data_IF_042934426302
#
_entry.id   IF_042934426302
#
_cell.length_a   1.000
_cell.length_b   1.000
_cell.length_c   1.000
_cell.angle_alpha   90.00
_cell.angle_beta   90.00
_cell.angle_gamma   90.00
#
_symmetry.space_group_name_H-M   'P 1'
#
loop_
_entity.id
_entity.type
_entity.pdbx_description
1 polymer ?
#
# COMPACT_ATOMS: atom_id res chain seq x y z
N UNK A 1 12.00 -19.58 1.39
CA UNK A 1 12.71 -18.73 0.33
C UNK A 1 11.90 -17.87 -0.37
N UNK A 2 12.18 -17.03 -1.56
CA UNK A 2 11.66 -15.61 -2.02
C UNK A 2 11.91 -16.02 -3.47
N UNK A 3 10.65 -15.48 -4.21
CA UNK A 3 10.74 -15.71 -5.71
C UNK A 3 10.29 -14.47 -6.54
N UNK A 4 11.11 -13.98 -7.24
CA UNK A 4 10.90 -12.36 -7.68
C UNK A 4 9.92 -12.26 -9.16
N UNK A 5 8.71 -11.46 -9.07
CA UNK A 5 8.59 -11.59 -10.69
C UNK A 5 8.44 -10.28 -11.05
N UNK A 6 8.86 -10.04 -12.68
CA UNK A 6 8.76 -8.64 -13.10
C UNK A 6 6.99 -8.30 -13.93
N UNK A 7 6.36 -7.82 -13.78
CA UNK A 7 5.33 -7.57 -13.95
C UNK A 7 4.54 -5.74 -13.64
N UNK A 8 3.51 -5.84 -14.52
CA UNK A 8 3.07 -4.15 -14.47
C UNK A 8 1.40 -4.36 -13.75
N UNK A 9 1.62 -3.99 -12.32
CA UNK A 9 0.11 -4.26 -11.72
C UNK A 9 -0.89 -3.42 -12.33
N UNK A 10 -0.62 -2.56 -13.50
CA UNK A 10 -2.05 -1.51 -13.74
C UNK A 10 -2.37 -2.03 -15.00
N UNK A 11 -1.94 -3.52 -15.53
CA UNK A 11 -2.59 -4.45 -16.57
C UNK A 11 -3.11 -5.51 -16.07
N UNK A 12 -4.31 -5.69 -16.27
CA UNK A 12 -5.43 -6.68 -16.44
C UNK A 12 -4.99 -8.31 -16.29
N UNK A 13 -4.37 -8.17 -17.59
CA UNK A 13 -3.72 -9.36 -18.03
C UNK A 13 -2.78 -10.14 -17.19
N UNK A 14 -1.93 -9.23 -16.86
CA UNK A 14 -0.74 -9.54 -16.14
C UNK A 14 -1.18 -9.77 -14.99
N UNK A 15 -1.97 -9.04 -14.54
CA UNK A 15 -2.69 -9.32 -12.26
C UNK A 15 -2.89 -10.57 -12.63
N UNK A 16 -3.90 -10.78 -13.30
CA UNK A 16 -4.86 -12.49 -13.35
C UNK A 16 -3.79 -13.42 -13.87
N UNK A 17 -2.54 -12.98 -15.12
CA UNK A 17 -1.73 -14.10 -15.13
C UNK A 17 -0.72 -14.87 -13.59
N UNK A 18 -0.28 -13.20 -13.55
CA UNK A 18 0.29 -13.20 -12.09
C UNK A 18 -0.18 -14.42 -10.55
N UNK A 19 -1.86 -13.56 -10.37
CA UNK A 19 -2.41 -14.59 -9.20
C UNK A 19 -2.06 -16.02 -9.82
N UNK A 20 -2.71 -16.32 -10.57
CA UNK A 20 -3.06 -17.65 -11.17
C UNK A 20 -1.29 -18.56 -11.41
N UNK A 21 -0.41 -17.88 -11.23
CA UNK A 21 0.90 -18.88 -11.77
C UNK A 21 1.14 -19.31 -10.00
N UNK A 22 0.72 -17.76 -9.15
CA UNK A 22 1.34 -18.33 -7.68
C UNK A 22 0.30 -19.22 -7.00
N UNK A 23 -0.85 -19.16 -7.32
CA UNK A 23 -2.14 -20.02 -7.01
C UNK A 23 -1.33 -21.83 -7.62
N UNK A 24 -1.36 -21.48 -8.44
CA UNK A 24 -1.37 -23.10 -9.45
C UNK A 24 -0.08 -23.55 -9.25
N UNK A 25 1.42 -22.99 -8.62
CA UNK A 25 2.24 -23.44 -9.52
C UNK A 25 3.41 -23.46 -7.96
N UNK A 26 3.20 -22.26 -6.89
CA UNK A 26 3.85 -21.84 -5.36
C UNK A 26 2.61 -22.48 -4.83
N UNK A 27 1.11 -22.34 -4.37
CA UNK A 27 0.77 -22.33 -3.36
C UNK A 27 -0.23 -21.42 -3.04
N UNK A 28 -1.39 -21.38 -2.13
CA UNK A 28 -2.29 -20.54 -2.22
C UNK A 28 -2.07 -19.48 -1.44
N UNK A 29 -2.53 -18.54 -2.23
CA UNK A 29 -2.19 -16.67 -1.14
C UNK A 29 -2.42 -17.06 0.08
N UNK A 30 -2.00 -16.66 1.11
CA UNK A 30 -2.85 -16.34 2.34
C UNK A 30 -2.74 -14.55 2.60
N UNK A 31 -1.69 -14.44 2.11
CA UNK A 31 -1.56 -12.58 2.21
C UNK A 31 -1.51 -11.93 1.38
N UNK A 32 -2.45 -11.03 0.77
CA UNK A 32 -1.65 -10.16 -0.10
C UNK A 32 -1.60 -8.84 -0.14
N UNK A 33 -0.34 -8.07 0.15
CA UNK A 33 0.35 -6.99 0.66
C UNK A 33 0.40 -5.51 -0.74
N UNK A 34 -0.87 -5.58 -1.15
CA UNK A 34 -0.63 -4.51 -1.86
C UNK A 34 0.09 -2.62 -2.15
N UNK A 35 1.99 -2.97 -2.00
CA UNK A 35 2.69 -2.40 -1.83
C UNK A 35 3.09 -1.32 -2.99
N UNK A 36 2.35 -0.82 -3.87
CA UNK A 36 2.82 0.02 -4.91
C UNK A 36 2.19 1.32 -5.44
N UNK A 37 3.26 2.55 -5.38
CA UNK A 37 2.36 3.92 -5.49
C UNK A 37 3.34 4.81 -5.80
N UNK A 38 3.08 5.65 -6.10
CA UNK A 38 3.58 7.04 -6.82
C UNK A 38 3.64 8.32 -6.14
N UNK A 39 4.39 8.13 -5.42
CA UNK A 39 4.85 9.43 -4.43
C UNK A 39 5.68 10.30 -5.04
N UNK A 40 4.87 11.16 -5.99
CA UNK A 40 5.16 12.47 -6.64
C UNK A 40 5.02 13.88 -6.04
N UNK A 41 5.80 14.63 -6.12
CA UNK A 41 5.66 16.43 -6.15
C UNK A 41 5.85 16.71 -7.22
N UNK A 42 4.25 17.63 -7.43
CA UNK A 42 4.25 18.78 -8.31
C UNK A 42 3.07 19.45 -8.16
N UNK A 43 3.23 20.92 -8.40
CA UNK A 43 2.08 21.82 -8.38
C UNK A 43 1.08 21.84 -9.20
N UNK A 44 0.27 22.03 -8.45
CA UNK A 44 -1.33 21.95 -9.09
C UNK A 44 -1.24 22.27 -10.74
N UNK A 45 -0.53 23.44 -11.14
CA UNK A 45 -0.29 24.05 -12.45
C UNK A 45 0.74 23.19 -13.24
N UNK A 46 1.22 22.49 -12.36
CA UNK A 46 2.84 21.63 -13.32
C UNK A 46 2.04 20.53 -13.46
N UNK A 47 1.34 19.47 -12.38
CA UNK A 47 0.55 18.51 -12.94
C UNK A 47 -0.07 18.47 -14.32
N UNK A 48 0.47 17.26 -14.77
CA UNK A 48 0.18 16.98 -16.27
C UNK A 48 -0.92 15.85 -16.35
N UNK A 49 -1.87 16.18 -16.89
CA UNK A 49 -2.95 15.03 -17.26
C UNK A 49 -2.03 13.78 -17.28
N UNK A 50 -0.77 13.36 -18.15
CA UNK A 50 -0.62 12.06 -17.80
C UNK A 50 -0.12 12.03 -16.23
N UNK A 51 0.68 12.60 -15.87
CA UNK A 51 1.53 12.06 -14.15
C UNK A 51 0.44 11.85 -13.57
N UNK A 52 -1.03 12.92 -13.37
CA UNK A 52 -2.01 12.13 -12.61
C UNK A 52 -2.79 11.18 -12.56
N UNK A 53 -2.75 10.66 -14.20
CA UNK A 53 -3.72 9.17 -14.33
C UNK A 53 -2.91 8.41 -14.50
N UNK A 54 -1.45 8.77 -14.51
CA UNK A 54 -0.32 7.20 -14.39
C UNK A 54 -0.18 7.53 -12.46
N UNK A 55 -0.03 8.41 -11.92
CA UNK A 55 -0.06 7.99 -10.19
C UNK A 55 -1.17 7.62 -10.01
N UNK A 56 -2.34 7.62 -9.96
CA UNK A 56 -3.77 7.25 -10.04
C UNK A 56 -3.93 5.76 -10.39
N UNK A 57 -3.57 5.28 -11.66
CA UNK A 57 -3.46 3.93 -11.80
C UNK A 57 -2.37 2.91 -11.11
N UNK A 58 -1.11 3.76 -10.79
CA UNK A 58 -0.39 3.13 -9.88
C UNK A 58 -1.35 2.98 -8.29
N UNK A 59 -1.59 3.98 -8.14
CA UNK A 59 -2.16 3.56 -6.16
C UNK A 59 -3.57 3.41 -6.19
N UNK A 60 -4.31 3.64 -7.08
CA UNK A 60 -5.73 2.94 -6.88
C UNK A 60 -6.17 1.85 -7.91
N UNK A 61 -5.97 1.92 -9.23
CA UNK A 61 -6.50 1.25 -10.13
C UNK A 61 -5.54 -0.20 -10.35
N UNK A 62 -4.45 -0.38 -9.84
CA UNK A 62 -3.24 -1.82 -9.77
C UNK A 62 -3.95 -2.33 -8.49
N UNK A 63 -4.20 -1.53 -7.27
CA UNK A 63 -4.63 -1.61 -6.35
C UNK A 63 -6.32 -2.63 -6.20
N UNK A 64 -6.77 -2.47 -7.11
CA UNK A 64 -8.12 -3.06 -7.55
C UNK A 64 -7.86 -4.22 -8.33
N UNK A 65 -7.16 -4.13 -9.04
CA UNK A 65 -6.60 -5.03 -9.97
C UNK A 65 -6.00 -6.44 -9.07
N UNK A 66 -5.25 -6.30 -7.95
CA UNK A 66 -4.47 -6.61 -7.25
C UNK A 66 -5.64 -7.53 -5.70
N UNK A 67 -6.06 -6.66 -5.63
CA UNK A 67 -6.91 -6.87 -4.59
C UNK A 67 -8.14 -7.30 -5.03
N UNK A 68 -8.59 -7.50 -6.08
CA UNK A 68 -10.11 -8.49 -6.91
C UNK A 68 -9.45 -9.47 -7.12
N UNK A 69 -8.02 -9.49 -7.71
CA UNK A 69 -7.58 -11.18 -8.22
C UNK A 69 -6.96 -12.22 -6.88
N UNK A 70 -6.65 -11.33 -5.71
CA UNK A 70 -6.43 -12.36 -4.62
C UNK A 70 -8.05 -12.30 -3.88
N UNK A 71 -8.86 -11.89 -3.55
CA UNK A 71 -10.32 -12.15 -3.48
C UNK A 71 -10.57 -13.33 -4.29
N UNK A 72 -10.49 -13.37 -5.48
CA UNK A 72 -10.79 -14.12 -6.37
C UNK A 72 -10.56 -16.14 -5.70
N UNK A 73 -9.70 -15.93 -5.49
CA UNK A 73 -9.30 -17.44 -4.65
C UNK A 73 -9.65 -17.32 -3.03
N UNK A 74 -9.23 -16.60 -2.81
CA UNK A 74 -9.70 -16.73 -1.04
C UNK A 74 -10.58 -16.81 -0.44
N UNK A 75 -12.12 -15.78 -1.12
CA UNK A 75 -13.19 -16.04 -1.16
C UNK A 75 -13.73 -17.83 -1.11
N UNK A 76 -13.54 -18.44 -2.04
CA UNK A 76 -13.80 -19.96 -2.12
C UNK A 76 -12.96 -20.61 -1.23
N UNK A 77 -11.46 -20.18 -0.92
CA UNK A 77 -11.32 -21.10 0.68
C UNK A 77 -11.79 -20.56 2.04
N UNK A 78 -12.39 -19.52 2.10
CA UNK A 78 -13.06 -18.37 3.26
C UNK A 78 -11.88 -18.33 3.99
N UNK A 79 -10.63 -17.99 3.54
CA UNK A 79 -9.41 -17.67 4.34
C UNK A 79 -8.21 -16.77 3.15
N UNK A 80 -7.78 -15.64 3.83
CA UNK A 80 -6.79 -15.10 3.77
C UNK A 80 -6.65 -13.69 4.10
N UNK A 81 -5.99 -12.50 4.16
CA UNK A 81 -5.94 -11.23 4.56
C UNK A 81 -5.46 -10.37 3.32
N UNK A 82 -6.16 -9.45 2.91
CA UNK A 82 -5.53 -8.31 1.84
C UNK A 82 -5.17 -6.90 2.41
N UNK A 83 -4.32 -6.79 2.15
CA UNK A 83 -3.79 -5.53 2.89
C UNK A 83 -3.13 -4.06 2.01
N UNK A 84 -4.09 -2.89 2.40
CA UNK A 84 -2.97 -2.09 1.31
C UNK A 84 -2.43 -1.14 2.02
N UNK A 85 -0.89 -0.41 1.39
CA UNK A 85 -0.55 0.24 1.71
C UNK A 85 -0.60 1.77 1.63
N UNK A 86 -1.37 2.57 2.90
CA UNK A 86 -1.69 4.01 2.70
C UNK A 86 -0.35 4.82 3.09
N UNK A 87 -0.75 5.86 3.22
CA UNK A 87 -0.13 7.13 3.08
C UNK A 87 -0.67 8.54 4.18
N UNK A 88 0.15 8.89 4.35
CA UNK A 88 -0.30 10.57 5.15
C UNK A 88 -1.44 11.10 4.11
N UNK A 89 -0.67 11.22 2.72
CA UNK A 89 -1.90 11.37 1.19
C UNK A 89 -2.84 10.57 1.31
N UNK A 90 -3.36 9.42 2.36
CA UNK A 90 -4.78 8.70 2.15
C UNK A 90 -5.60 8.99 3.00
N UNK A 91 -5.28 10.19 4.04
CA UNK A 91 -5.72 10.84 4.93
C UNK A 91 -5.91 12.73 4.57
N UNK A 92 -5.08 13.10 4.32
CA UNK A 92 -4.63 14.04 4.07
C UNK A 92 -3.92 14.64 2.90
N UNK A 93 -4.36 15.71 1.75
CA UNK A 93 -4.25 16.30 1.14
C UNK A 93 -3.34 17.15 1.41
N UNK A 94 -1.66 17.34 0.63
CA UNK A 94 -0.90 18.40 0.69
C UNK A 94 -0.08 19.23 -0.27
N UNK A 95 0.32 20.46 -0.42
CA UNK A 95 0.60 21.30 -1.65
C UNK A 95 1.64 20.85 -2.28
N UNK A 96 1.42 20.51 -3.80
CA UNK A 96 2.36 19.88 -4.66
C UNK A 96 1.84 18.04 -4.32
N UNK A 97 1.36 17.98 -3.81
CA UNK A 97 0.75 16.15 -3.39
C UNK A 97 -0.75 15.68 -4.27
N UNK A 98 -1.19 16.95 -5.05
CA UNK A 98 -2.35 16.64 -5.70
C UNK A 98 -2.99 15.14 -5.93
N UNK A 99 -1.92 14.68 -7.28
CA UNK A 99 -2.38 13.65 -8.04
C UNK A 99 -2.22 12.41 -7.01
N UNK A 100 -0.56 12.54 -6.03
CA UNK A 100 -0.41 11.00 -4.72
C UNK A 100 -1.59 11.08 -4.32
N UNK A 101 -2.35 12.45 -3.67
CA UNK A 101 -3.08 12.58 -2.49
C UNK A 101 -4.78 11.75 -3.13
N UNK A 102 -5.24 12.37 -4.17
CA UNK A 102 -6.27 11.64 -5.05
C UNK A 102 -6.13 10.11 -5.07
N UNK A 103 -4.92 9.44 -5.78
CA UNK A 103 -4.67 8.09 -6.13
C UNK A 103 -4.74 7.07 -4.36
N UNK A 104 -4.31 7.72 -3.26
CA UNK A 104 -4.11 7.24 -2.15
C UNK A 104 -5.68 7.33 -1.40
N UNK A 105 -6.22 8.09 -1.13
CA UNK A 105 -7.94 8.66 -0.89
C UNK A 105 -9.24 7.50 -1.56
N UNK A 106 -8.38 6.83 -2.88
CA UNK A 106 -9.23 6.15 -3.90
C UNK A 106 -8.88 5.14 -3.24
N UNK A 107 -7.27 4.49 -3.56
CA UNK A 107 -7.14 3.50 -2.54
C UNK A 107 -7.73 2.92 -0.82
N UNK A 108 -7.82 4.07 -0.44
CA UNK A 108 -8.56 4.04 1.07
C UNK A 108 -9.60 3.60 0.90
N UNK A 109 -11.00 4.51 0.36
CA UNK A 109 -12.48 4.07 -0.13
C UNK A 109 -12.58 2.84 -0.89
N UNK A 110 -11.57 2.26 -1.50
CA UNK A 110 -11.33 0.85 -2.32
C UNK A 110 -11.18 -0.26 -1.33
N UNK A 111 -10.39 0.33 0.14
CA UNK A 111 -9.92 -0.69 1.27
C UNK A 111 -10.96 -1.21 1.68
N UNK A 112 -12.02 0.13 1.91
CA UNK A 112 -13.02 0.28 2.71
C UNK A 112 -14.53 -0.65 2.39
N UNK A 113 -14.28 -0.48 0.62
CA UNK A 113 -15.48 -0.92 0.53
C UNK A 113 -15.04 -2.64 0.36
N UNK A 114 -13.70 -3.06 -0.34
CA UNK A 114 -13.43 -4.93 0.08
C UNK A 114 -13.81 -5.31 1.59
N UNK A 115 -13.36 -4.04 2.45
CA UNK A 115 -13.59 -4.71 3.85
C UNK A 115 -14.99 -5.34 4.36
N UNK A 116 -15.60 -4.43 3.64
CA UNK A 116 -17.44 -4.75 4.02
C UNK A 116 -18.04 -5.82 3.36
N UNK A 117 -17.46 -5.82 2.18
CA UNK A 117 -17.97 -6.87 1.10
C UNK A 117 -17.19 -8.42 1.62
N UNK A 118 -16.55 -8.33 1.86
CA UNK A 118 -15.38 -9.70 2.24
C UNK A 118 -14.94 -10.37 3.40
N UNK A 119 -15.40 -9.34 4.18
CA UNK A 119 -15.49 -9.78 5.83
C UNK A 119 -16.43 -10.56 6.04
N UNK A 120 -17.83 -10.26 5.88
CA UNK A 120 -18.72 -11.56 6.27
C UNK A 120 -18.22 -13.25 5.32
N UNK A 121 -17.05 -13.08 4.05
CA UNK A 121 -16.46 -14.28 3.43
C UNK A 121 -15.39 -14.43 4.09
N UNK A 122 -15.15 -13.82 5.37
CA UNK A 122 -13.92 -14.60 6.14
C UNK A 122 -12.85 -13.93 5.78
N UNK A 123 -12.57 -13.07 5.00
CA UNK A 123 -11.31 -12.01 4.86
C UNK A 123 -11.12 -10.96 5.22
N UNK A 124 -9.89 -11.16 5.69
CA UNK A 124 -9.57 -9.54 6.53
C UNK A 124 -9.04 -8.49 5.54
N UNK A 125 -9.85 -7.23 5.20
CA UNK A 125 -8.71 -5.97 4.44
C UNK A 125 -8.69 -5.18 5.34
N UNK A 126 -7.25 -4.67 5.05
CA UNK A 126 -6.84 -3.55 6.07
C UNK A 126 -6.48 -2.41 5.25
N UNK A 127 -6.06 -1.23 5.86
CA UNK A 127 -5.58 -0.18 5.21
C UNK A 127 -4.71 0.18 6.23
N UNK A 128 -3.41 0.22 6.16
CA UNK A 128 -2.32 0.75 6.38
C UNK A 128 -1.72 1.65 6.53
N UNK A 129 -1.80 3.11 7.04
CA UNK A 129 -1.61 4.38 6.95
C UNK A 129 -0.32 4.26 7.44
N UNK A 130 1.16 4.56 6.58
CA UNK A 130 2.58 4.82 6.86
C UNK A 130 2.64 6.31 7.02
N UNK A 131 2.29 7.54 7.88
CA UNK A 131 2.69 8.58 8.10
C UNK A 131 3.78 8.75 8.29
N UNK A 132 4.99 8.45 7.29
CA UNK A 132 6.20 8.67 7.86
C UNK A 132 7.32 8.79 6.61
N UNK A 133 8.56 9.32 6.67
CA UNK A 133 9.58 9.05 5.90
C UNK A 133 10.17 7.30 6.33
N UNK A 134 9.90 6.77 5.45
CA UNK A 134 10.42 5.34 5.27
C UNK A 134 11.75 5.23 4.97
N UNK A 135 13.19 5.00 6.10
CA UNK A 135 14.19 4.57 5.81
C UNK A 135 14.48 3.88 4.82
N UNK A 136 14.44 4.11 3.54
CA UNK A 136 15.14 3.54 2.44
C UNK A 136 16.14 4.32 1.57
N UNK A 137 17.30 3.51 0.82
CA UNK A 137 17.73 4.60 0.22
C UNK A 137 17.30 5.61 -0.61
N UNK A 138 16.22 5.73 -1.58
CA UNK A 138 15.20 6.26 -2.12
C UNK A 138 14.81 7.57 -1.23
N UNK A 139 14.48 7.70 -0.04
CA UNK A 139 14.18 8.17 0.92
C UNK A 139 15.44 9.34 1.43
N UNK A 140 16.55 8.34 1.80
CA UNK A 140 17.72 8.95 2.29
C UNK A 140 17.97 10.05 1.01
N UNK A 141 18.35 9.32 0.09
CA UNK A 141 18.81 10.28 -1.20
C UNK A 141 17.90 11.37 -1.62
N UNK A 142 16.29 11.59 -1.46
CA UNK A 142 16.02 12.76 -1.69
C UNK A 142 16.48 13.69 0.03
N UNK A 143 16.12 13.18 0.78
CA UNK A 143 16.58 13.67 2.03
C UNK A 143 18.08 14.57 1.57
N UNK A 144 19.10 14.03 1.10
CA UNK A 144 20.48 14.45 0.59
C UNK A 144 20.26 15.62 -1.16
N UNK A 145 19.33 15.12 -1.37
CA UNK A 145 19.24 16.59 -2.35
C UNK A 145 18.39 17.21 -2.00
N UNK A 146 17.58 16.86 -1.05
CA UNK A 146 17.19 18.57 -0.31
C UNK A 146 18.03 19.06 0.77
N UNK A 147 19.38 19.07 0.50
CA UNK A 147 20.12 19.56 1.33
C UNK A 147 20.05 19.00 3.04
N UNK A 148 19.59 18.22 3.46
CA UNK A 148 19.73 17.40 4.43
C UNK A 148 20.43 15.96 4.54
N UNK A 149 21.11 15.94 5.60
CA UNK A 149 22.32 15.19 5.73
C UNK A 149 21.21 14.06 6.72
N UNK A 150 20.65 12.71 6.02
CA UNK A 150 20.20 11.49 6.64
C UNK A 150 20.55 10.91 7.97
N UNK A 151 21.85 11.09 7.80
CA UNK A 151 22.93 10.33 8.98
C UNK A 151 22.54 11.45 10.25
N UNK A 152 22.15 12.57 10.09
CA UNK A 152 22.00 13.84 11.25
C UNK A 152 20.90 13.69 11.81
N UNK A 153 20.09 13.00 11.47
CA UNK A 153 18.64 13.38 11.77
C UNK A 153 18.27 11.94 12.69
N UNK A 154 17.05 13.35 13.98
CA UNK A 154 16.94 12.58 15.25
C UNK A 154 17.05 11.11 15.08
N UNK A 155 17.36 9.94 16.40
CA UNK A 155 16.66 8.77 15.99
C UNK A 155 15.58 8.58 16.00
N UNK A 156 14.84 7.57 15.73
CA UNK A 156 13.58 7.16 14.96
C UNK A 156 12.69 8.28 14.11
N UNK A 157 13.43 9.43 13.44
CA UNK A 157 13.10 10.30 11.90
C UNK A 157 12.14 9.19 11.20
N UNK A 158 12.98 8.12 10.63
CA UNK A 158 12.68 7.49 9.81
C UNK A 158 11.84 6.30 10.30
N UNK A 159 10.74 5.92 9.71
CA UNK A 159 10.58 4.60 10.03
C UNK A 159 11.21 3.40 9.32
N UNK A 160 11.13 2.65 10.54
CA UNK A 160 12.25 1.28 9.95
C UNK A 160 11.16 0.35 8.95
N UNK A 161 11.47 0.07 7.85
CA UNK A 161 10.90 -1.18 6.92
C UNK A 161 10.47 -2.28 8.14
N UNK A 162 11.21 -2.95 9.03
CA UNK A 162 11.18 -4.51 9.93
C UNK A 162 9.62 -3.40 10.64
N UNK A 163 9.91 -2.12 11.11
CA UNK A 163 8.19 -1.57 11.68
C UNK A 163 7.08 -2.35 11.13
N UNK A 164 7.19 -1.50 10.33
CA UNK A 164 6.13 -1.96 8.79
C UNK A 164 5.53 -3.21 8.87
N UNK A 165 6.78 -4.15 8.84
CA UNK A 165 6.65 -5.43 8.31
C UNK A 165 6.16 -6.40 9.70
N UNK A 166 6.07 -5.66 10.36
CA UNK A 166 5.78 -6.42 12.04
C UNK A 166 4.33 -6.05 12.05
N UNK A 167 3.81 -4.35 11.67
CA UNK A 167 2.14 -3.83 12.26
C UNK A 167 2.01 -5.29 10.54
N UNK A 168 1.87 -5.58 9.47
CA UNK A 168 1.29 -6.51 8.69
C UNK A 168 1.51 -7.59 9.68
N UNK A 169 2.63 -8.21 9.99
CA UNK A 169 2.37 -9.51 10.76
C UNK A 169 1.58 -9.73 11.95
N UNK A 170 1.38 -8.11 12.51
CA UNK A 170 0.24 -8.46 13.73
C UNK A 170 -1.51 -7.92 13.10
N UNK A 171 -1.55 -7.54 12.39
CA UNK A 171 -2.85 -7.43 11.13
C UNK A 171 -3.17 -8.74 10.82
N UNK A 172 -2.29 -9.44 9.99
CA UNK A 172 -2.95 -11.02 9.61
C UNK A 172 -3.15 -11.81 10.89
N UNK A 173 -2.34 -11.82 12.01
CA UNK A 173 -2.50 -12.72 13.26
C UNK A 173 -3.70 -12.56 13.99
N UNK A 174 -4.77 -11.05 13.32
CA UNK A 174 -5.76 -11.00 14.04
C UNK A 174 -6.75 -12.41 14.77
N UNK A 175 -7.38 -12.48 15.43
CA UNK A 175 -8.99 -12.96 15.68
C UNK A 175 -9.63 -12.03 15.20
N UNK A 176 -10.63 -13.28 14.09
CA UNK A 176 -11.66 -12.80 13.50
C UNK A 176 -12.95 -12.20 13.89
N UNK A 177 -13.16 -11.75 15.23
CA UNK A 177 -13.75 -11.26 15.69
C UNK A 177 -13.19 -9.83 16.51
N UNK A 178 -11.96 -9.80 16.04
CA UNK A 178 -11.12 -8.28 16.40
C UNK A 178 -10.18 -7.46 15.35
N UNK A 179 -11.03 -8.06 13.90
CA UNK A 179 -9.53 -7.47 12.61
C UNK A 179 -10.04 -5.76 12.67
N UNK A 180 -9.07 -5.20 12.69
CA UNK A 180 -8.44 -3.88 12.60
C UNK A 180 -8.80 -3.49 11.14
N UNK A 181 -9.34 -2.90 10.55
CA UNK A 181 -9.74 -2.37 9.06
C UNK A 181 -8.70 -0.82 9.11
N UNK A 182 -8.87 -0.16 9.50
CA UNK A 182 -7.52 1.02 9.47
C UNK A 182 -6.49 1.08 10.70
N UNK A 183 -5.11 0.89 10.43
CA UNK A 183 -4.42 1.07 11.34
C UNK A 183 -2.64 2.23 10.76
N UNK A 184 -3.12 3.35 11.49
CA UNK A 184 -2.16 4.24 11.33
C UNK A 184 -0.85 3.81 12.59
N UNK A 185 0.40 4.14 11.50
CA UNK A 185 1.75 3.69 11.84
C UNK A 185 2.35 5.43 11.88
N UNK A 186 3.39 6.00 13.07
CA UNK A 186 4.21 6.32 12.50
C UNK A 186 5.49 6.82 13.73
N UNK A 187 6.23 7.41 13.33
CA UNK A 187 7.49 7.77 14.19
C UNK A 187 6.75 9.00 15.47
N UNK A 188 7.40 8.76 16.92
CA UNK A 188 7.58 9.16 17.82
C UNK A 188 6.92 10.70 17.99
N UNK A 189 7.83 10.94 16.78
CA UNK A 189 8.57 12.51 16.92
C UNK A 189 7.80 13.13 15.47
N UNK A 190 6.98 12.39 14.81
CA UNK A 190 5.83 12.81 13.54
C UNK A 190 5.15 13.76 14.32
N UNK A 191 5.26 14.85 13.66
CA UNK A 191 4.20 16.14 13.98
C UNK A 191 2.73 16.27 12.81
N UNK A 192 1.59 16.37 13.31
CA UNK A 192 0.86 16.65 12.85
C UNK A 192 -0.18 18.36 12.00
#
# INVERSE_FOLDING_TARGET
SAQGFTWDARKEETATKMFAHVEGEIGPIEICIFNVGGNVYFPILETTERVFRKVWEMCAYAAFLSGREAAKYMVERQKGSIFFTGATASVRGSSGYAAFASGKFALRGLAQSMARELGPKNIHVAHLVIDAGVNTEFVRDRLRKAGKNPDCLPPNTLMSPSSIAEAYWNLHHQQCDGWTHELDIRPYAETW
#
